data_IF_099621237361
#
_entry.id   IF_099621237361
#
_cell.length_a   1.000
_cell.length_b   1.000
_cell.length_c   1.000
_cell.angle_alpha   90.00
_cell.angle_beta   90.00
_cell.angle_gamma   90.00
#
_symmetry.space_group_name_H-M   'P 1'
#
loop_
_entity.id
_entity.type
_entity.pdbx_description
1 polymer ?
#
# COMPACT_ATOMS: atom_id res chain seq x y z
N UNK A 1 -2.20 15.78 3.42
CA UNK A 1 -3.55 15.33 3.55
C UNK A 1 -4.05 13.91 3.42
N UNK A 2 -3.39 13.05 2.47
CA UNK A 2 -3.81 12.02 2.12
C UNK A 2 -3.78 10.70 3.61
N UNK A 3 -2.68 11.13 4.44
CA UNK A 3 -2.17 10.30 5.51
C UNK A 3 -3.33 11.16 6.57
N UNK A 4 -3.24 12.20 7.15
CA UNK A 4 -4.28 12.87 8.14
C UNK A 4 -5.79 12.12 7.52
N UNK A 5 -6.44 11.86 6.35
CA UNK A 5 -7.45 11.55 6.22
C UNK A 5 -7.50 9.77 6.81
N UNK A 6 -6.37 8.85 6.62
CA UNK A 6 -5.94 7.45 7.05
C UNK A 6 -6.30 7.77 8.71
N UNK A 7 -5.58 8.45 9.12
CA UNK A 7 -5.53 8.89 10.55
C UNK A 7 -7.10 9.00 11.52
N UNK A 8 -7.79 9.92 11.16
CA UNK A 8 -9.07 10.10 11.24
C UNK A 8 -9.92 8.76 10.93
N UNK A 9 -9.64 8.15 9.91
CA UNK A 9 -10.63 6.76 9.62
C UNK A 9 -9.79 5.56 10.44
N UNK A 10 -8.87 5.77 11.01
CA UNK A 10 -8.85 4.39 11.86
C UNK A 10 -8.74 5.15 13.37
N UNK A 11 -9.28 6.33 13.46
CA UNK A 11 -9.40 6.71 15.24
C UNK A 11 -10.98 6.41 15.02
N UNK A 12 -11.79 6.86 14.04
CA UNK A 12 -13.33 6.85 13.81
C UNK A 12 -13.66 5.21 14.36
N UNK A 13 -12.83 4.24 13.49
CA UNK A 13 -12.69 2.82 13.57
C UNK A 13 -12.92 2.27 15.08
N UNK A 14 -11.36 2.97 15.43
CA UNK A 14 -11.24 2.43 17.05
C UNK A 14 -12.10 3.25 17.75
N UNK A 15 -12.66 4.53 18.10
CA UNK A 15 -13.94 4.84 18.53
C UNK A 15 -14.92 3.63 18.37
N UNK A 16 -15.89 3.61 17.25
CA UNK A 16 -16.67 2.07 17.09
C UNK A 16 -16.53 1.10 17.30
N UNK A 17 -15.35 0.71 17.29
CA UNK A 17 -15.02 -0.68 18.31
C UNK A 17 -15.31 -0.54 19.69
N UNK A 18 -14.03 0.39 20.82
CA UNK A 18 -14.95 0.91 21.77
C UNK A 18 -16.47 0.61 22.35
N UNK A 19 -16.93 1.97 21.25
CA UNK A 19 -18.59 1.78 21.47
C UNK A 19 -19.41 0.31 21.52
N UNK A 20 -18.99 -0.30 20.90
CA UNK A 20 -19.52 -2.16 20.41
C UNK A 20 -19.06 -2.56 21.61
N UNK A 21 -18.02 -2.40 22.14
CA UNK A 21 -17.55 -2.93 23.26
C UNK A 21 -18.16 -2.96 24.58
N UNK A 22 -18.17 -1.48 24.68
CA UNK A 22 -18.89 -1.22 25.92
C UNK A 22 -20.52 -1.25 25.82
N UNK A 23 -21.20 -1.32 24.73
CA UNK A 23 -22.67 -1.30 24.60
C UNK A 23 -22.89 -2.80 24.42
N UNK A 24 -22.18 -3.98 23.89
CA UNK A 24 -22.89 -4.98 23.96
C UNK A 24 -21.64 -5.78 24.46
N UNK A 25 -22.33 -6.35 25.58
CA UNK A 25 -22.22 -7.75 26.20
C UNK A 25 -22.11 -8.70 25.75
N UNK A 26 -22.57 -9.05 24.07
CA UNK A 26 -22.79 -10.10 23.52
C UNK A 26 -21.67 -11.17 23.18
N UNK A 27 -21.94 -12.48 23.54
CA UNK A 27 -21.56 -13.68 23.07
C UNK A 27 -21.94 -13.80 21.91
N UNK A 28 -21.12 -14.37 21.18
CA UNK A 28 -21.69 -15.19 19.58
C UNK A 28 -21.01 -16.85 19.74
N UNK A 29 -21.52 -17.48 19.36
CA UNK A 29 -21.63 -18.62 18.99
C UNK A 29 -21.00 -19.02 17.35
N UNK A 30 -19.67 -19.09 16.93
CA UNK A 30 -19.24 -19.71 15.95
C UNK A 30 -19.05 -21.06 15.50
N UNK A 31 -20.13 -21.31 14.30
CA UNK A 31 -20.47 -22.65 13.90
C UNK A 31 -19.32 -22.95 12.71
N UNK A 32 -17.73 -23.78 12.95
CA UNK A 32 -17.58 -24.18 11.47
C UNK A 32 -17.78 -24.99 10.75
N UNK A 33 -17.03 -25.86 10.20
CA UNK A 33 -17.39 -26.22 8.70
C UNK A 33 -17.82 -27.81 8.98
N UNK A 34 -17.70 -28.17 10.67
CA UNK A 34 -18.48 -29.45 11.50
C UNK A 34 -19.05 -28.77 12.29
N UNK A 35 -20.42 -29.58 12.74
CA UNK A 35 -21.45 -29.68 13.81
C UNK A 35 -20.74 -29.59 15.18
N UNK A 36 -19.97 -30.26 14.94
CA UNK A 36 -19.29 -30.68 16.66
C UNK A 36 -17.82 -29.11 16.88
N UNK A 37 -17.50 -28.41 16.02
CA UNK A 37 -16.77 -27.19 16.29
C UNK A 37 -17.90 -26.09 16.35
N UNK A 38 -18.02 -26.00 17.65
CA UNK A 38 -18.94 -24.66 17.85
C UNK A 38 -17.74 -23.98 19.01
N UNK A 39 -17.66 -22.81 19.40
CA UNK A 39 -17.03 -21.85 19.71
C UNK A 39 -17.82 -20.47 20.16
N UNK A 40 -18.36 -20.48 21.70
CA UNK A 40 -18.89 -19.50 22.21
C UNK A 40 -18.03 -17.97 22.68
N UNK A 41 -17.80 -17.63 22.44
CA UNK A 41 -16.85 -16.24 22.52
C UNK A 41 -17.44 -15.01 22.48
N UNK A 42 -16.72 -13.91 23.20
CA UNK A 42 -17.13 -12.77 23.09
C UNK A 42 -17.24 -12.25 21.74
N UNK A 43 -18.36 -11.49 21.16
CA UNK A 43 -17.60 -10.34 20.10
C UNK A 43 -16.63 -9.87 19.68
N UNK A 44 -16.47 -8.90 20.84
CA UNK A 44 -15.03 -8.27 20.66
C UNK A 44 -13.90 -8.75 20.17
N UNK A 45 -13.88 -10.42 20.48
CA UNK A 45 -12.57 -10.84 20.60
C UNK A 45 -12.55 -11.59 18.56
N UNK A 46 -13.81 -11.76 18.50
CA UNK A 46 -13.86 -11.90 16.55
C UNK A 46 -13.46 -10.47 16.16
N UNK A 47 -14.21 -9.19 16.25
CA UNK A 47 -13.64 -8.35 15.89
C UNK A 47 -12.58 -7.81 15.87
N UNK A 48 -11.81 -7.97 17.06
CA UNK A 48 -10.07 -7.75 17.56
C UNK A 48 -9.09 -8.38 16.19
N UNK A 49 -9.33 -9.71 16.55
CA UNK A 49 -8.93 -10.91 15.34
C UNK A 49 -9.50 -10.39 13.71
N UNK A 50 -10.24 -9.95 13.05
CA UNK A 50 -10.70 -9.34 12.11
C UNK A 50 -10.21 -8.13 11.92
N UNK A 51 -9.68 -7.40 13.08
CA UNK A 51 -9.30 -5.68 13.00
C UNK A 51 -7.48 -6.12 12.45
N UNK A 52 -7.61 -7.27 13.45
CA UNK A 52 -5.39 -7.52 13.41
C UNK A 52 -5.46 -8.28 11.93
N UNK A 53 -6.31 -9.08 11.52
CA UNK A 53 -6.05 -9.78 10.04
C UNK A 53 -6.25 -8.68 9.11
N UNK A 54 -7.22 -7.59 9.04
CA UNK A 54 -7.35 -6.83 8.05
C UNK A 54 -6.17 -6.16 7.86
N UNK A 55 -5.46 -5.63 9.08
CA UNK A 55 -4.32 -4.48 9.01
C UNK A 55 -2.89 -5.38 8.71
N UNK A 56 -3.15 -6.36 9.03
CA UNK A 56 -1.75 -7.38 8.50
C UNK A 56 -1.63 -7.62 6.71
N UNK A 57 -2.82 -7.66 6.32
CA UNK A 57 -3.17 -7.98 5.08
C UNK A 57 -3.07 -6.42 4.27
N UNK A 58 -3.82 -5.54 4.83
CA UNK A 58 -3.00 -3.86 4.29
C UNK A 58 -1.66 -3.74 3.92
N UNK A 59 -1.21 -4.13 4.86
CA UNK A 59 0.27 -4.09 5.37
C UNK A 59 1.23 -4.57 4.69
N UNK A 60 0.72 -6.25 3.83
CA UNK A 60 1.48 -6.96 2.97
C UNK A 60 1.10 -6.40 1.47
N UNK A 61 0.05 -5.67 1.18
CA UNK A 61 -0.24 -5.24 0.20
C UNK A 61 0.57 -3.97 -0.39
N UNK A 62 0.17 -2.85 0.94
CA UNK A 62 1.25 -2.17 0.44
C UNK A 62 3.17 -2.68 0.44
N UNK A 63 3.45 -3.43 1.64
CA UNK A 63 4.56 -3.80 1.31
C UNK A 63 5.19 -4.19 -0.06
N UNK A 64 4.44 -4.98 -0.90
CA UNK A 64 4.48 -5.75 -2.27
C UNK A 64 4.41 -4.14 -3.24
N UNK A 65 3.24 -3.17 -3.06
CA UNK A 65 2.80 -1.73 -3.88
C UNK A 65 4.47 -1.02 -3.78
N UNK A 66 5.02 -0.93 -3.00
CA UNK A 66 6.44 0.04 -2.35
C UNK A 66 7.36 -0.98 -3.58
N UNK A 67 7.64 -2.17 -3.13
CA UNK A 67 8.59 -3.04 -3.79
C UNK A 67 8.65 -2.52 -5.13
N UNK A 68 7.50 -2.68 -5.95
CA UNK A 68 7.03 -2.69 -7.43
C UNK A 68 7.05 -1.35 -7.85
N UNK A 69 6.83 0.04 -6.88
CA UNK A 69 6.76 1.66 -7.02
C UNK A 69 8.40 1.63 -7.10
N UNK A 70 9.41 0.74 -6.21
CA UNK A 70 10.81 1.17 -6.32
C UNK A 70 11.66 0.58 -7.81
N UNK A 71 11.15 -0.83 -7.92
CA UNK A 71 11.78 -1.30 -9.14
C UNK A 71 11.33 -0.69 -10.52
N UNK A 72 9.90 0.29 -10.52
CA UNK A 72 9.97 1.56 -11.76
C UNK A 72 10.25 2.58 -11.54
N UNK A 73 10.82 3.09 -10.58
CA UNK A 73 11.65 3.93 -10.27
C UNK A 73 13.22 4.17 -10.91
N UNK A 74 13.53 3.08 -10.38
CA UNK A 74 15.10 2.57 -10.69
C UNK A 74 15.33 2.35 -12.37
N UNK A 75 14.15 1.85 -12.75
CA UNK A 75 13.78 1.44 -14.43
C UNK A 75 13.90 3.03 -15.08
N UNK A 76 12.81 3.66 -14.87
CA UNK A 76 12.87 5.20 -15.17
C UNK A 76 13.87 6.55 -15.04
N UNK A 77 14.51 6.28 -13.86
CA UNK A 77 15.82 6.86 -13.83
C UNK A 77 16.94 6.49 -14.73
N UNK A 78 16.93 5.40 -14.99
CA UNK A 78 18.50 4.60 -15.87
C UNK A 78 17.40 5.05 -16.95
N UNK A 79 16.44 5.10 -17.91
CA UNK A 79 16.12 5.83 -18.99
C UNK A 79 16.29 7.05 -19.14
N UNK A 80 15.92 7.37 -18.25
CA UNK A 80 15.70 9.25 -17.84
C UNK A 80 17.85 9.67 -18.31
N UNK A 81 18.69 8.95 -17.35
CA UNK A 81 20.12 9.14 -17.67
C UNK A 81 20.58 8.91 -18.65
N UNK A 82 20.07 8.03 -19.46
CA UNK A 82 20.19 7.17 -20.96
C UNK A 82 20.32 8.66 -21.99
N UNK A 83 18.66 8.26 -21.82
CA UNK A 83 18.10 10.06 -22.86
C UNK A 83 18.87 11.21 -22.74
N UNK A 84 19.19 11.28 -21.47
CA UNK A 84 19.97 12.43 -20.94
C UNK A 84 21.55 12.70 -22.12
N UNK A 85 22.05 11.64 -21.54
CA UNK A 85 23.23 10.89 -22.25
C UNK A 85 23.19 11.52 -23.48
N UNK A 86 22.12 11.13 -24.82
CA UNK A 86 22.07 11.20 -25.65
C UNK A 86 21.92 12.21 -26.37
N UNK A 87 20.84 12.82 -25.78
CA UNK A 87 21.09 14.56 -25.76
C UNK A 87 22.10 15.20 -25.80
N UNK A 88 23.02 15.06 -24.74
CA UNK A 88 24.07 15.77 -23.97
C UNK A 88 25.31 15.28 -25.14
N UNK A 89 25.52 14.51 -26.05
CA UNK A 89 25.79 13.61 -27.04
C UNK A 89 25.60 14.76 -28.16
N UNK A 90 24.56 14.44 -28.86
CA UNK A 90 24.09 15.28 -29.75
C UNK A 90 23.98 16.75 -30.12
N UNK A 91 24.40 17.57 -28.58
CA UNK A 91 24.61 18.90 -28.53
C UNK A 91 25.70 18.94 -28.54
N UNK A 92 26.77 18.19 -28.25
CA UNK A 92 28.67 18.25 -28.16
C UNK A 92 29.16 17.72 -29.61
N UNK A 93 28.17 17.35 -30.21
CA UNK A 93 28.67 17.27 -31.65
C UNK A 93 29.22 18.91 -32.28
N UNK A 94 30.57 18.45 -32.73
CA UNK A 94 30.56 19.59 -33.91
C UNK A 94 30.19 19.89 -35.15
N UNK A 95 29.20 20.65 -35.24
CA UNK A 95 28.94 20.54 -36.67
C UNK A 95 30.06 20.73 -37.60
N UNK A 96 30.27 19.52 -38.12
CA UNK A 96 31.20 19.55 -39.28
C UNK A 96 30.64 20.34 -40.47
N UNK A 97 32.02 21.74 -40.43
CA UNK A 97 31.97 22.62 -41.20
C UNK A 97 31.75 22.16 -43.10
N UNK A 98 30.24 22.48 -43.13
CA UNK A 98 30.13 21.76 -44.77
C UNK A 98 30.95 22.87 -45.16
N UNK A 99 31.98 22.38 -45.81
CA UNK A 99 32.80 23.28 -46.58
C UNK A 99 32.03 23.13 -47.75
N UNK A 100 31.16 24.55 -47.80
CA UNK A 100 30.61 25.07 -49.60
C UNK A 100 31.76 25.14 -50.26
N UNK A 101 32.40 24.09 -51.41
CA UNK A 101 33.25 24.54 -52.30
C UNK A 101 32.63 25.31 -53.38
N UNK A 102 33.07 26.90 -53.58
CA UNK A 102 32.53 27.66 -54.36
C UNK A 102 33.70 27.12 -55.47
#
# INVERSE_FOLDING_TARGET
MKYVKLLVLVLIVLLLLVFVVQNVGQKITLKFFSSNYMFTTEMIIILLIALVTGFLGGYLIAGFQILEQKKINRLLNTEYKKLKKEIDLLRNRELEDVEIKE
#
